data_IF_370714268073
#
_entry.id   IF_370714268073
#
_cell.length_a   1.000
_cell.length_b   1.000
_cell.length_c   1.000
_cell.angle_alpha   90.00
_cell.angle_beta   90.00
_cell.angle_gamma   90.00
#
_symmetry.space_group_name_H-M   'P 1'
#
loop_
_entity.id
_entity.type
_entity.pdbx_description
1 polymer ?
#
# COMPACT_ATOMS: atom_id res chain seq x y z
N UNK A 1 -6.34 -34.45 -19.85
CA UNK A 1 -5.84 -34.87 -18.33
C UNK A 1 -5.54 -33.93 -17.66
N UNK A 2 -5.26 -33.72 -16.10
CA UNK A 2 -6.23 -32.55 -15.64
C UNK A 2 -5.37 -31.77 -14.96
N UNK A 3 -4.86 -30.36 -14.94
CA UNK A 3 -4.63 -29.28 -14.26
C UNK A 3 -6.03 -29.06 -13.92
N UNK A 4 -6.71 -28.87 -12.48
CA UNK A 4 -7.68 -28.75 -11.72
C UNK A 4 -7.13 -28.84 -10.25
N UNK A 5 -6.02 -29.47 -9.99
CA UNK A 5 -5.72 -30.03 -8.32
C UNK A 5 -5.19 -28.39 -7.85
N UNK A 6 -4.68 -27.40 -8.62
CA UNK A 6 -4.76 -25.92 -7.96
C UNK A 6 -5.42 -25.11 -7.37
N UNK A 7 -6.61 -25.40 -8.14
CA UNK A 7 -7.82 -24.47 -7.59
C UNK A 7 -8.69 -24.58 -6.42
N UNK A 8 -8.55 -26.26 -6.05
CA UNK A 8 -9.68 -27.44 -5.01
C UNK A 8 -8.26 -26.82 -3.76
N UNK A 9 -7.34 -26.86 -3.82
CA UNK A 9 -6.31 -26.75 -2.61
C UNK A 9 -6.50 -25.23 -2.38
N UNK A 10 -6.39 -24.20 -2.98
CA UNK A 10 -7.06 -22.79 -2.35
C UNK A 10 -8.27 -22.55 -1.98
N UNK A 11 -9.06 -23.10 -2.19
CA UNK A 11 -10.48 -23.23 -1.84
C UNK A 11 -10.83 -24.10 -0.75
N UNK A 12 -9.99 -24.57 -0.29
CA UNK A 12 -10.06 -25.57 0.40
C UNK A 12 -9.23 -25.21 1.71
N UNK A 13 -8.31 -24.20 1.75
CA UNK A 13 -7.49 -23.66 2.70
C UNK A 13 -8.63 -22.67 3.12
N UNK A 14 -9.11 -20.84 1.83
CA UNK A 14 -9.96 -20.33 2.08
C UNK A 14 -11.20 -20.85 2.72
N UNK A 15 -11.92 -21.93 2.81
CA UNK A 15 -12.93 -22.51 3.56
C UNK A 15 -12.97 -22.54 4.82
N UNK A 16 -11.50 -23.35 5.27
CA UNK A 16 -11.34 -23.77 6.12
C UNK A 16 -10.69 -23.01 7.33
N UNK A 17 -10.49 -21.81 6.59
CA UNK A 17 -9.93 -20.43 7.33
C UNK A 17 -11.20 -19.63 7.79
N UNK A 18 -11.84 -19.54 7.02
CA UNK A 18 -13.54 -18.87 7.26
C UNK A 18 -14.24 -20.17 8.12
N UNK A 19 -14.29 -21.01 8.64
CA UNK A 19 -14.65 -21.95 9.23
C UNK A 19 -14.27 -21.86 10.94
N UNK A 20 -12.74 -21.73 10.70
CA UNK A 20 -12.37 -21.82 12.03
C UNK A 20 -12.14 -20.23 12.62
N UNK A 21 -12.43 -19.32 11.81
CA UNK A 21 -12.94 -17.74 11.73
C UNK A 21 -14.86 -17.30 12.68
N UNK A 22 -15.31 -18.56 11.99
CA UNK A 22 -17.03 -18.65 12.55
C UNK A 22 -17.21 -18.59 14.35
N UNK A 23 -15.90 -18.79 13.99
CA UNK A 23 -16.23 -19.42 16.18
C UNK A 23 -15.79 -18.21 17.04
N UNK A 24 -14.96 -17.53 16.57
CA UNK A 24 -13.91 -16.20 17.29
C UNK A 24 -14.83 -15.04 17.91
N UNK A 25 -15.07 -14.77 19.02
CA UNK A 25 -15.60 -13.53 19.72
C UNK A 25 -15.38 -12.23 18.87
N UNK A 26 -15.95 -11.04 18.86
CA UNK A 26 -15.79 -10.00 18.59
C UNK A 26 -13.98 -10.00 19.08
N UNK A 27 -13.71 -9.64 19.99
CA UNK A 27 -12.66 -9.43 20.95
C UNK A 27 -11.42 -10.25 20.08
N UNK A 28 -11.16 -11.32 20.06
CA UNK A 28 -9.95 -12.50 19.86
C UNK A 28 -10.19 -12.23 17.99
N UNK A 29 -11.19 -11.59 17.04
CA UNK A 29 -10.76 -11.17 16.02
C UNK A 29 -10.41 -9.63 15.84
N UNK A 30 -10.11 -9.21 17.12
CA UNK A 30 -9.63 -7.60 17.14
C UNK A 30 -8.09 -8.03 17.85
N UNK A 31 -7.92 -9.21 18.86
CA UNK A 31 -6.47 -9.51 18.90
C UNK A 31 -5.80 -10.48 17.97
N UNK A 32 -6.36 -10.95 16.98
CA UNK A 32 -6.03 -11.58 15.98
C UNK A 32 -5.17 -10.54 15.08
N UNK A 33 -6.06 -9.48 14.93
CA UNK A 33 -5.88 -8.43 13.66
C UNK A 33 -4.35 -8.00 14.47
N UNK A 34 -4.38 -7.98 15.83
CA UNK A 34 -3.79 -7.08 16.30
C UNK A 34 -1.89 -7.56 16.32
N UNK A 35 -1.82 -9.28 15.65
CA UNK A 35 -0.75 -9.83 16.00
C UNK A 35 -0.19 -9.83 14.24
N UNK A 36 -1.62 -9.93 13.13
CA UNK A 36 -0.87 -9.84 11.60
C UNK A 36 -0.86 -8.51 11.33
N UNK A 37 0.25 -8.16 10.04
CA UNK A 37 0.46 -7.12 9.73
C UNK A 37 -0.32 -6.84 9.18
N UNK A 38 -0.23 -4.99 8.55
CA UNK A 38 -1.49 -4.33 7.88
C UNK A 38 -1.13 -5.24 6.67
N UNK A 39 -0.10 -5.16 5.79
CA UNK A 39 0.21 -6.24 4.71
C UNK A 39 -0.81 -7.34 4.47
N UNK A 40 -0.93 -8.22 5.40
CA UNK A 40 -1.43 -9.51 5.67
C UNK A 40 -2.90 -8.55 5.70
N UNK A 41 -3.50 -7.81 6.39
CA UNK A 41 -4.90 -7.67 6.61
C UNK A 41 -5.08 -7.08 5.43
N UNK A 42 -4.47 -6.04 4.78
CA UNK A 42 -5.28 -5.45 3.48
C UNK A 42 -5.31 -6.51 2.14
N UNK A 43 -5.02 -7.91 2.65
CA UNK A 43 -5.04 -8.99 1.53
C UNK A 43 -3.97 -9.18 0.46
N UNK A 44 -2.47 -8.76 1.30
CA UNK A 44 -1.10 -9.15 0.82
C UNK A 44 -0.50 -8.78 -0.22
N UNK A 45 0.20 -9.49 -1.59
CA UNK A 45 0.72 -9.05 -2.36
C UNK A 45 -0.24 -9.06 -3.45
N UNK A 46 -1.28 -9.54 -3.68
CA UNK A 46 -2.89 -9.55 -4.90
C UNK A 46 -2.96 -7.76 -4.58
N UNK A 47 -3.26 -7.51 -3.78
CA UNK A 47 -3.92 -6.25 -2.93
C UNK A 47 -3.09 -5.04 -3.54
N UNK A 48 -1.70 -5.21 -2.66
CA UNK A 48 -0.89 -4.07 -2.79
C UNK A 48 -0.24 -4.10 -4.35
N UNK A 49 -0.25 -4.65 -5.28
CA UNK A 49 -0.27 -4.99 -6.72
C UNK A 49 -1.57 -4.42 -7.39
N UNK A 50 -2.65 -4.53 -6.97
CA UNK A 50 -3.29 -4.25 -7.52
C UNK A 50 -3.72 -2.61 -6.92
N UNK A 51 -3.60 -2.40 -6.14
CA UNK A 51 -3.60 -1.07 -5.61
C UNK A 51 -2.84 -0.13 -6.00
N UNK A 52 -1.03 -0.77 -6.22
CA UNK A 52 0.08 0.20 -6.75
C UNK A 52 -0.50 0.70 -8.24
N UNK A 53 -1.13 -0.35 -8.52
CA UNK A 53 -1.68 -0.43 -10.67
C UNK A 53 -3.00 0.91 -10.57
N UNK A 54 -3.66 0.97 -9.41
CA UNK A 54 -4.79 2.15 -9.74
C UNK A 54 -4.30 3.06 -9.48
N UNK A 55 -3.23 3.21 -7.88
CA UNK A 55 -2.90 4.36 -7.76
C UNK A 55 -1.88 5.48 -8.52
N UNK A 56 -1.31 4.60 -9.66
CA UNK A 56 -0.09 5.32 -10.28
C UNK A 56 -0.85 5.78 -11.62
N UNK A 57 -2.39 5.48 -11.96
CA UNK A 57 -3.65 5.72 -13.12
C UNK A 57 -3.96 6.89 -12.12
N UNK A 58 -4.22 7.18 -10.99
CA UNK A 58 -4.96 8.46 -10.44
C UNK A 58 -4.00 9.55 -10.47
N UNK A 59 -2.88 8.84 -10.20
CA UNK A 59 -1.63 10.26 -9.95
C UNK A 59 -1.01 10.61 -10.68
N UNK A 60 -0.70 9.77 -12.29
CA UNK A 60 -0.74 10.34 -13.82
C UNK A 60 -1.94 11.12 -13.79
N UNK A 61 -3.48 11.09 -13.81
CA UNK A 61 -4.28 11.95 -14.51
C UNK A 61 -4.65 13.15 -13.40
N UNK A 62 -3.69 13.36 -12.13
CA UNK A 62 -3.57 14.62 -11.46
C UNK A 62 -2.62 15.43 -11.80
N UNK A 63 -3.34 16.54 -12.58
CA UNK A 63 -2.40 17.47 -12.89
C UNK A 63 -1.99 18.60 -12.06
N UNK A 64 -1.90 18.54 -10.41
CA UNK A 64 -1.37 18.97 -8.81
C UNK A 64 0.26 17.82 -9.11
N UNK A 65 0.17 16.92 -9.78
CA UNK A 65 1.42 15.72 -9.31
C UNK A 65 2.04 15.34 -10.51
N UNK A 66 1.55 15.09 -11.66
CA UNK A 66 1.91 13.71 -12.97
C UNK A 66 3.23 14.77 -13.56
N UNK A 67 3.16 15.85 -13.57
CA UNK A 67 4.52 16.46 -13.66
C UNK A 67 5.77 16.03 -13.28
N UNK A 68 5.45 15.28 -12.20
CA UNK A 68 7.01 15.30 -11.21
C UNK A 68 7.35 13.53 -11.40
N UNK A 69 6.24 13.08 -12.55
CA UNK A 69 6.41 11.49 -13.20
C UNK A 69 6.89 11.88 -15.02
N UNK A 70 6.71 12.89 -15.02
CA UNK A 70 7.41 13.28 -16.90
C UNK A 70 8.59 12.63 -16.81
N UNK A 71 8.94 11.71 -18.06
CA UNK A 71 10.07 10.87 -18.19
C UNK A 71 10.92 9.70 -17.28
N UNK A 72 9.68 9.57 -16.65
CA UNK A 72 9.56 8.41 -15.07
C UNK A 72 9.60 7.01 -15.79
N UNK A 73 9.86 5.94 -16.12
CA UNK A 73 10.01 4.23 -16.08
C UNK A 73 8.95 4.05 -15.46
N UNK A 74 7.64 3.94 -15.34
CA UNK A 74 6.27 3.98 -14.49
C UNK A 74 6.62 2.26 -14.15
N UNK A 75 6.92 1.46 -14.68
CA UNK A 75 6.97 -0.09 -14.79
C UNK A 75 7.84 -0.51 -13.22
N UNK A 76 9.11 0.32 -13.98
CA UNK A 76 10.21 0.56 -12.84
C UNK A 76 10.19 0.96 -11.04
N UNK A 77 8.96 2.40 -11.73
CA UNK A 77 8.64 3.56 -10.17
C UNK A 77 7.22 2.27 -9.67
N UNK A 78 6.54 1.25 -10.44
CA UNK A 78 5.41 0.91 -9.71
C UNK A 78 6.35 -0.47 -9.36
N UNK A 79 7.17 -1.06 -9.65
CA UNK A 79 7.70 -2.23 -8.74
C UNK A 79 8.06 -1.54 -7.71
N UNK A 80 9.38 -0.60 -7.45
CA UNK A 80 9.27 0.05 -6.22
C UNK A 80 8.84 0.11 -5.13
N UNK A 81 7.65 1.02 -5.19
CA UNK A 81 6.60 1.33 -4.79
C UNK A 81 6.01 0.03 -4.51
N UNK A 82 5.50 -1.02 -5.26
CA UNK A 82 5.06 -2.42 -4.53
C UNK A 82 5.94 -2.84 -3.69
N UNK A 83 7.48 -3.26 -3.40
CA UNK A 83 8.84 -3.21 -2.71
C UNK A 83 8.42 -2.33 -1.41
N UNK A 84 8.14 -1.13 -1.89
CA UNK A 84 8.28 -0.20 -0.37
C UNK A 84 6.63 -0.69 0.41
N UNK A 85 5.73 -0.51 -0.35
CA UNK A 85 4.32 -0.96 0.00
C UNK A 85 4.19 -2.29 1.46
N UNK A 86 4.86 -3.40 0.57
CA UNK A 86 5.03 -4.45 0.86
C UNK A 86 5.72 -4.60 2.41
N UNK A 87 7.35 -3.53 2.49
CA UNK A 87 8.02 -3.68 3.32
C UNK A 87 7.43 -2.63 4.28
N UNK A 88 6.39 -1.75 3.78
CA UNK A 88 5.94 -0.55 5.02
C UNK A 88 4.85 -1.23 5.76
N UNK A 89 4.42 -2.02 4.62
CA UNK A 89 2.88 -2.45 5.74
C UNK A 89 3.32 -3.73 6.31
N UNK A 90 3.94 -4.82 5.88
CA UNK A 90 4.48 -6.01 6.80
C UNK A 90 5.11 -6.11 8.04
N UNK A 91 4.86 -4.60 9.04
CA UNK A 91 5.24 -4.77 10.08
C UNK A 91 6.63 -3.86 10.48
N UNK A 92 7.52 -4.19 11.82
CA UNK A 92 8.62 -3.16 11.88
C UNK A 92 9.74 -3.62 11.12
N UNK A 93 10.08 -2.69 10.53
CA UNK A 93 10.78 -2.42 9.20
C UNK A 93 12.28 -1.37 9.16
N UNK A 94 13.47 -1.63 9.09
CA UNK A 94 14.56 -0.64 9.24
C UNK A 94 14.32 0.49 8.08
N UNK A 95 13.31 1.13 7.98
CA UNK A 95 13.05 2.39 6.96
C UNK A 95 13.74 3.18 7.74
N UNK A 96 15.00 3.82 7.62
CA UNK A 96 15.69 4.57 7.92
C UNK A 96 15.36 6.30 7.43
N UNK A 97 14.69 6.55 6.49
CA UNK A 97 14.61 7.84 5.96
C UNK A 97 15.19 8.22 4.66
N UNK A 98 16.75 7.97 4.96
CA UNK A 98 17.31 7.97 3.68
C UNK A 98 17.15 8.28 2.48
N UNK A 99 16.59 7.00 1.92
CA UNK A 99 16.36 6.75 0.91
C UNK A 99 15.32 7.52 -0.07
N UNK A 100 14.35 7.98 0.89
CA UNK A 100 13.21 8.97 0.36
C UNK A 100 14.00 10.22 0.37
N UNK A 101 14.76 10.68 1.12
CA UNK A 101 14.95 11.94 1.26
C UNK A 101 16.13 12.23 -0.30
N UNK A 102 16.81 11.16 -0.61
CA UNK A 102 18.26 11.00 -1.17
C UNK A 102 16.92 10.65 -2.81
N UNK A 103 16.02 10.17 -2.53
CA UNK A 103 14.97 10.33 -4.11
C UNK A 103 14.54 11.49 -4.01
N UNK A 104 13.84 11.96 -3.46
CA UNK A 104 12.56 13.23 -3.85
C UNK A 104 13.91 14.12 -3.52
N UNK A 105 14.70 14.77 -3.06
CA UNK A 105 15.85 15.67 -3.37
C UNK A 105 15.74 16.50 -4.39
N UNK A 106 15.78 15.84 -5.72
CA UNK A 106 16.07 17.00 -7.10
C UNK A 106 14.77 16.94 -7.24
N UNK A 107 13.05 16.33 -6.63
CA UNK A 107 11.74 16.81 -7.21
C UNK A 107 11.78 18.28 -6.01
N UNK A 108 12.05 18.30 -4.81
CA UNK A 108 11.50 19.31 -3.65
C UNK A 108 12.41 20.61 -4.76
N UNK A 109 13.79 20.48 -5.32
CA UNK A 109 13.91 21.72 -5.52
C UNK A 109 13.51 21.89 -7.04
N UNK A 110 12.37 21.17 -7.41
CA UNK A 110 12.01 21.53 -8.72
C UNK A 110 10.13 22.25 -7.96
N UNK A 111 10.14 22.10 -6.71
CA UNK A 111 8.74 22.66 -6.12
C UNK A 111 7.54 21.49 -5.34
N UNK A 112 8.55 20.46 -5.14
CA UNK A 112 7.86 19.29 -4.58
C UNK A 112 7.53 20.38 -3.02
N UNK A 113 6.09 19.75 -2.35
CA UNK A 113 5.61 20.77 -1.51
C UNK A 113 4.57 19.89 -0.79
N UNK A 114 4.10 20.42 0.49
CA UNK A 114 2.45 19.46 1.39
C UNK A 114 1.89 19.42 0.62
N UNK A 115 1.22 19.90 -0.53
CA UNK A 115 0.25 20.18 -1.42
C UNK A 115 0.30 18.88 -2.07
N UNK A 116 1.21 18.62 -2.45
CA UNK A 116 2.10 17.44 -3.61
C UNK A 116 1.65 16.07 -2.76
N UNK A 117 1.97 16.23 -1.31
CA UNK A 117 2.37 14.84 -0.45
C UNK A 117 0.58 14.75 -0.20
N UNK A 118 0.06 16.05 0.01
CA UNK A 118 -1.46 15.89 -0.18
C UNK A 118 -2.17 14.80 -1.05
N UNK A 119 -1.74 15.26 -2.06
CA UNK A 119 -2.79 14.69 -3.36
C UNK A 119 -1.88 13.43 -3.07
N UNK A 120 -0.56 12.72 -2.80
CA UNK A 120 -0.09 11.36 -2.89
C UNK A 120 -1.15 10.61 -1.79
N UNK A 121 -1.07 11.29 -0.62
CA UNK A 121 -2.32 10.67 0.52
C UNK A 121 -3.85 10.53 0.02
N UNK A 122 -4.32 11.39 -0.94
CA UNK A 122 -5.51 11.96 -1.51
C UNK A 122 -5.53 10.35 -2.24
N UNK A 123 -4.90 10.04 -3.47
CA UNK A 123 -4.80 9.10 -4.32
C UNK A 123 -4.70 7.92 -3.51
N UNK A 124 -3.78 7.33 -2.48
CA UNK A 124 -3.55 6.50 -2.30
C UNK A 124 -5.21 6.09 -0.71
N UNK A 125 -5.51 6.98 -0.16
CA UNK A 125 -6.74 6.35 0.50
C UNK A 125 -7.85 6.31 -0.76
N UNK A 126 -8.17 7.14 -1.78
CA UNK A 126 -9.38 6.67 -2.70
C UNK A 126 -8.98 5.01 -3.50
N UNK A 127 -7.25 5.10 -3.64
CA UNK A 127 -7.24 3.73 -4.07
C UNK A 127 -7.91 2.40 -3.53
N UNK A 128 -7.40 2.26 -1.75
CA UNK A 128 -7.35 1.54 -1.15
C UNK A 128 -9.32 1.62 -0.88
N UNK A 129 -10.17 2.80 -1.21
CA UNK A 129 -11.16 2.65 -0.91
C UNK A 129 -12.14 2.04 -2.37
N UNK A 130 -11.61 1.87 -3.03
CA UNK A 130 -12.01 1.63 -4.34
C UNK A 130 -11.83 0.36 -4.72
N UNK A 131 -10.79 -0.41 -4.25
CA UNK A 131 -10.35 -1.81 -3.27
C UNK A 131 -11.02 -2.60 -2.33
N UNK A 132 -12.52 -1.77 -2.06
CA UNK A 132 -12.97 -2.32 -0.52
C UNK A 132 -12.29 -2.57 0.43
N UNK A 133 -11.15 -1.82 0.54
CA UNK A 133 -10.36 -2.08 1.91
C UNK A 133 -10.97 -1.52 3.28
N UNK A 134 -11.04 -2.30 4.08
CA UNK A 134 -11.89 -1.18 5.62
C UNK A 134 -11.16 -0.13 5.57
N UNK A 135 -12.17 0.96 6.18
CA UNK A 135 -12.02 2.30 6.80
C UNK A 135 -10.70 2.57 7.78
N UNK A 136 -10.89 1.62 8.72
CA UNK A 136 -9.67 1.70 9.86
C UNK A 136 -8.27 1.00 9.13
N UNK A 137 -8.24 -0.01 8.37
CA UNK A 137 -6.73 -0.13 7.26
C UNK A 137 -6.51 0.77 6.58
N UNK A 138 -7.55 1.77 5.87
CA UNK A 138 -7.03 2.79 5.34
C UNK A 138 -6.43 4.10 5.82
N UNK A 139 -7.36 4.35 7.28
CA UNK A 139 -6.39 4.97 8.34
C UNK A 139 -5.00 4.74 8.60
N UNK A 140 -5.06 3.12 8.99
CA UNK A 140 -3.06 2.53 9.38
C UNK A 140 -2.84 3.13 7.85
N UNK A 141 -2.38 2.80 6.92
CA UNK A 141 -2.00 2.84 5.72
C UNK A 141 -1.85 4.05 5.63
N UNK A 142 -2.19 4.81 5.62
CA UNK A 142 -2.08 6.38 5.69
C UNK A 142 -1.33 6.72 6.76
N UNK A 143 -1.58 6.58 8.09
CA UNK A 143 -0.33 6.82 9.08
C UNK A 143 0.70 6.72 8.71
N UNK A 144 1.22 5.68 7.94
CA UNK A 144 2.14 5.03 7.61
C UNK A 144 2.90 6.23 6.58
N UNK A 145 2.13 6.00 5.67
CA UNK A 145 2.90 6.85 4.56
C UNK A 145 2.73 8.59 5.30
N UNK A 146 2.27 8.95 5.89
CA UNK A 146 2.19 10.27 6.35
C UNK A 146 3.39 10.49 7.68
N UNK A 147 3.85 9.34 8.14
CA UNK A 147 5.28 8.96 9.00
C UNK A 147 6.36 9.21 8.13
N UNK A 148 6.11 9.24 6.46
CA UNK A 148 7.09 9.54 5.31
C UNK A 148 7.14 10.88 5.19
N UNK A 149 6.61 11.70 4.79
CA UNK A 149 6.62 13.12 4.66
C UNK A 149 7.68 13.70 5.28
N UNK A 150 8.62 14.18 6.15
CA UNK A 150 9.25 14.83 6.31
C UNK A 150 10.40 14.19 5.20
N UNK A 151 10.70 13.13 5.31
CA UNK A 151 11.68 12.55 4.77
C UNK A 151 11.36 12.84 2.75
N UNK A 152 10.27 12.82 2.94
CA UNK A 152 10.04 12.70 1.04
C UNK A 152 9.93 14.67 0.37
N UNK A 153 9.80 15.57 1.72
CA UNK A 153 9.77 16.75 1.59
C UNK A 153 11.51 17.50 2.22
N UNK A 154 11.86 16.89 2.66
CA UNK A 154 13.62 16.93 3.15
C UNK A 154 13.61 18.14 4.08
N UNK A 155 12.37 17.52 5.26
CA UNK A 155 12.43 18.85 6.51
C UNK A 155 13.42 17.74 7.93
#
# INVERSE_FOLDING_TARGET
MPNELIGEAAAIAESTRTDVLAGFTAEEKAAQNSQTSLFERIGGDGAVNAAVDIFYRKVLADDRISKFFEGVDMDSQAAKQKAFLTMAFAGPNNYSGTDMRKGHAHLVKNGLNDSHFDAVIEHLGATLTELDVPADLISEAAAIAESTRNDVLGK
#
